data_IF_310263968294
#
_entry.id   IF_310263968294
#
_cell.length_a   1.000
_cell.length_b   1.000
_cell.length_c   1.000
_cell.angle_alpha   90.00
_cell.angle_beta   90.00
_cell.angle_gamma   90.00
#
_symmetry.space_group_name_H-M   'P 1'
#
loop_
_entity.id
_entity.type
_entity.pdbx_description
1 polymer ?
#
# COMPACT_ATOMS: atom_id res chain seq x y z
N UNK A 1 -2.34 5.43 8.14
CA UNK A 1 -1.18 6.20 7.93
C UNK A 1 0.15 6.00 7.65
N UNK A 2 0.49 6.16 6.39
CA UNK A 2 2.51 6.38 6.87
C UNK A 2 2.63 7.01 7.43
N UNK A 3 3.62 6.70 8.75
CA UNK A 3 4.78 7.23 9.51
C UNK A 3 5.58 8.27 9.06
N UNK A 4 5.43 9.82 9.03
CA UNK A 4 6.23 10.64 9.03
C UNK A 4 7.53 10.42 9.84
N UNK A 5 8.44 10.87 8.91
CA UNK A 5 9.79 11.21 9.56
C UNK A 5 10.23 12.18 10.55
N UNK A 6 10.30 12.36 11.86
CA UNK A 6 10.76 13.53 12.65
C UNK A 6 11.68 14.85 11.76
N UNK A 7 11.06 15.74 11.49
CA UNK A 7 12.18 17.08 11.36
C UNK A 7 11.94 17.42 9.96
N UNK A 8 10.59 16.58 9.08
CA UNK A 8 10.56 16.54 7.62
C UNK A 8 9.21 18.03 7.94
N UNK A 9 9.05 18.86 6.78
CA UNK A 9 7.58 19.76 6.43
C UNK A 9 6.83 19.05 6.16
N UNK A 10 5.69 19.05 6.99
CA UNK A 10 4.49 18.44 6.26
C UNK A 10 3.30 19.59 6.64
N UNK A 11 2.48 19.46 5.74
CA UNK A 11 1.07 19.91 5.13
C UNK A 11 -0.03 19.71 5.39
N UNK A 12 -1.28 19.12 6.50
CA UNK A 12 -2.37 18.51 6.02
C UNK A 12 -3.56 19.86 5.85
N UNK A 13 -4.65 19.23 4.72
CA UNK A 13 -4.86 19.92 3.82
C UNK A 13 -6.48 19.51 4.49
N UNK A 14 -7.34 20.73 4.67
CA UNK A 14 -9.10 20.02 4.94
C UNK A 14 -9.90 20.64 3.58
N UNK A 15 -10.20 20.18 3.40
CA UNK A 15 -11.30 20.90 2.06
C UNK A 15 -12.79 20.43 2.24
N UNK A 16 -13.89 21.80 1.92
CA UNK A 16 -14.81 21.73 2.71
C UNK A 16 -15.58 21.82 1.56
N UNK A 17 -16.28 21.54 0.76
CA UNK A 17 -17.64 22.01 0.15
C UNK A 17 -18.74 22.48 0.57
N UNK A 18 -19.00 23.93 0.60
CA UNK A 18 -20.52 24.20 1.40
C UNK A 18 -20.85 25.48 0.59
N UNK A 19 -21.85 26.04 0.51
CA UNK A 19 -22.29 27.05 -0.59
C UNK A 19 -23.55 27.63 1.03
N UNK A 20 -23.48 28.67 1.57
CA UNK A 20 -22.05 29.50 1.49
C UNK A 20 -20.96 29.00 1.96
N UNK A 21 -20.03 29.67 1.67
CA UNK A 21 -18.19 28.98 1.81
C UNK A 21 -18.50 29.01 3.69
N UNK A 22 -17.84 27.70 4.16
CA UNK A 22 -17.61 27.46 5.23
C UNK A 22 -16.17 27.51 5.68
N UNK A 23 -15.49 28.34 6.96
CA UNK A 23 -13.73 27.56 7.14
C UNK A 23 -13.76 26.75 8.05
N UNK A 24 -13.02 25.96 7.01
CA UNK A 24 -11.90 24.40 8.02
C UNK A 24 -10.94 25.25 8.98
N UNK A 25 -11.38 24.15 10.34
CA UNK A 25 -10.98 24.56 11.40
C UNK A 25 -10.20 23.12 11.78
N UNK A 26 -8.82 22.80 11.81
CA UNK A 26 -8.48 21.58 12.67
C UNK A 26 -8.16 21.47 14.04
N UNK A 27 -8.43 20.52 14.68
CA UNK A 27 -8.91 20.01 15.98
C UNK A 27 -7.44 18.83 16.42
N UNK A 28 -6.91 18.80 17.55
CA UNK A 28 -6.26 18.01 18.07
C UNK A 28 -7.06 17.31 19.02
N UNK A 29 -7.07 15.96 19.41
CA UNK A 29 -8.05 15.45 20.43
C UNK A 29 -7.00 15.41 21.60
N UNK A 30 -5.96 15.67 21.99
CA UNK A 30 -4.92 15.92 22.94
C UNK A 30 -4.59 17.53 23.27
N UNK A 31 -5.54 18.16 22.82
CA UNK A 31 -5.47 19.97 23.12
C UNK A 31 -5.24 20.99 22.23
N UNK A 32 -4.86 22.28 22.04
CA UNK A 32 -4.81 22.58 21.01
C UNK A 32 -3.92 22.29 19.86
N UNK A 33 -3.84 22.85 18.89
CA UNK A 33 -3.21 22.77 17.46
C UNK A 33 -2.17 23.36 17.73
N UNK A 34 -1.23 22.26 17.38
CA UNK A 34 0.36 23.07 17.63
C UNK A 34 0.59 24.13 16.61
N UNK A 35 0.04 24.50 15.49
CA UNK A 35 0.73 25.51 14.86
C UNK A 35 -0.50 26.28 14.70
N UNK A 36 -0.12 27.51 14.44
CA UNK A 36 -1.32 28.48 13.97
C UNK A 36 -2.20 28.16 12.94
N UNK A 37 -3.40 28.26 12.38
CA UNK A 37 -4.08 27.84 11.30
C UNK A 37 -4.81 29.16 10.91
N UNK A 38 -4.38 28.61 9.64
CA UNK A 38 -5.08 29.75 8.46
C UNK A 38 -6.28 29.56 8.02
N UNK A 39 -7.36 30.66 7.64
CA UNK A 39 -8.52 30.42 6.80
C UNK A 39 -8.63 29.00 5.53
N UNK A 40 -7.03 28.34 5.13
CA UNK A 40 -7.77 28.08 3.84
C UNK A 40 -7.75 26.26 3.68
N UNK A 41 -7.86 26.06 5.36
CA UNK A 41 -7.38 25.17 5.51
C UNK A 41 -6.54 23.63 5.80
N UNK A 42 -5.33 24.86 5.70
CA UNK A 42 -3.74 24.07 6.06
C UNK A 42 -3.71 24.10 7.10
N UNK A 43 -3.04 23.17 7.77
CA UNK A 43 -2.28 22.58 8.83
C UNK A 43 -0.39 22.73 8.29
N UNK A 44 0.28 23.46 8.68
CA UNK A 44 1.44 23.46 8.16
C UNK A 44 2.78 22.99 9.09
N UNK A 45 3.28 22.16 9.58
CA UNK A 45 4.39 21.83 10.32
C UNK A 45 5.57 22.33 9.45
N UNK A 46 6.37 23.39 10.02
CA UNK A 46 7.58 23.66 9.26
C UNK A 46 8.69 22.52 9.65
N UNK A 47 8.61 21.78 10.55
CA UNK A 47 9.72 20.50 11.35
C UNK A 47 8.57 20.11 12.04
N UNK A 48 8.13 18.90 11.29
CA UNK A 48 7.37 17.52 12.50
C UNK A 48 8.37 17.05 13.40
N UNK A 49 7.52 16.60 14.69
CA UNK A 49 8.48 16.23 15.94
C UNK A 49 7.53 14.92 16.58
N UNK A 50 8.04 14.46 16.99
CA UNK A 50 7.51 12.78 17.79
C UNK A 50 6.00 13.36 18.75
N UNK A 51 6.51 14.68 19.86
CA UNK A 51 5.13 15.03 20.37
C UNK A 51 4.37 15.55 19.25
N UNK A 52 4.23 15.97 17.82
CA UNK A 52 3.32 16.14 17.03
C UNK A 52 1.93 14.71 16.66
N UNK A 53 2.69 13.94 17.17
CA UNK A 53 1.86 12.78 16.83
C UNK A 53 0.38 12.68 17.57
N UNK A 54 -0.70 12.52 17.25
CA UNK A 54 -1.57 12.29 18.04
C UNK A 54 -3.35 12.28 16.88
N UNK A 55 -4.56 12.58 17.09
CA UNK A 55 -5.40 12.07 16.47
C UNK A 55 -5.97 13.62 16.18
N UNK A 56 -5.95 13.84 14.64
CA UNK A 56 -6.33 15.41 14.27
C UNK A 56 -7.73 15.29 12.98
N UNK A 57 -8.57 16.18 13.41
CA UNK A 57 -9.99 16.13 13.00
C UNK A 57 -10.19 17.49 12.51
N UNK A 58 -10.54 17.74 11.20
CA UNK A 58 -11.10 18.98 10.68
C UNK A 58 -12.78 19.35 10.50
N UNK A 59 -13.12 20.14 11.35
CA UNK A 59 -14.11 20.68 11.71
C UNK A 59 -14.59 22.31 10.55
N UNK A 60 -15.99 22.01 10.59
CA UNK A 60 -17.16 23.34 9.79
C UNK A 60 -17.76 23.62 10.71
N UNK A 61 -17.79 25.07 10.74
CA UNK A 61 -19.66 25.57 10.74
C UNK A 61 -19.89 25.97 9.40
N UNK A 62 -21.25 25.68 9.62
CA UNK A 62 -21.90 26.12 8.26
C UNK A 62 -23.58 26.14 8.80
N UNK A 63 -24.15 27.54 8.42
CA UNK A 63 -25.34 27.90 8.93
C UNK A 63 -26.18 27.31 10.23
N UNK A 64 -25.06 27.43 10.91
CA UNK A 64 -25.16 26.95 12.44
C UNK A 64 -24.97 25.37 13.15
N UNK A 65 -25.13 24.66 11.93
CA UNK A 65 -24.53 23.57 12.41
C UNK A 65 -22.99 23.37 12.48
N UNK A 66 -22.29 22.54 13.47
CA UNK A 66 -21.22 21.91 13.09
C UNK A 66 -20.62 20.48 12.54
N UNK A 67 -19.99 20.56 11.40
CA UNK A 67 -19.08 19.53 10.76
C UNK A 67 -18.01 18.87 11.01
N UNK A 68 -17.88 17.60 11.17
CA UNK A 68 -16.56 17.16 11.51
C UNK A 68 -16.17 16.11 10.72
N UNK A 69 -14.79 16.06 9.99
CA UNK A 69 -14.51 15.00 9.22
C UNK A 69 -14.28 13.82 10.13
N UNK A 70 -14.04 12.22 9.65
CA UNK A 70 -13.54 11.59 10.45
C UNK A 70 -12.03 11.98 11.12
N UNK A 71 -11.53 11.42 12.21
CA UNK A 71 -10.26 11.34 12.85
C UNK A 71 -9.17 10.71 11.59
N UNK A 72 -7.87 11.79 12.00
CA UNK A 72 -6.73 11.13 11.22
C UNK A 72 -5.40 10.75 12.40
N UNK A 73 -4.94 9.91 12.22
CA UNK A 73 -4.14 9.99 13.19
C UNK A 73 -2.39 10.10 12.75
N UNK A 74 -2.04 11.25 13.19
CA UNK A 74 -0.80 11.91 12.62
C UNK A 74 0.50 10.81 13.38
N UNK A 75 1.44 10.20 13.02
CA UNK A 75 2.14 9.60 13.36
C UNK A 75 3.76 9.58 13.03
N UNK A 76 4.38 10.24 13.62
CA UNK A 76 5.73 10.89 13.44
C UNK A 76 6.74 9.95 14.56
N UNK A 77 7.88 9.48 13.42
CA UNK A 77 9.04 8.66 14.47
C UNK A 77 10.23 9.17 14.27
N UNK A 78 10.91 9.01 15.43
CA UNK A 78 12.31 9.07 14.92
C UNK A 78 13.25 8.35 13.91
N UNK A 79 13.96 8.59 13.27
CA UNK A 79 15.12 7.75 12.58
C UNK A 79 16.07 7.38 13.86
N UNK A 80 16.01 6.09 13.97
CA UNK A 80 17.27 5.75 14.92
C UNK A 80 17.69 4.35 13.82
N UNK A 81 18.46 5.08 12.52
CA UNK A 81 19.37 3.53 12.18
C UNK A 81 20.13 3.35 12.62
N UNK A 82 20.60 1.62 13.04
CA UNK A 82 21.14 0.84 12.42
C UNK A 82 21.13 -0.27 13.56
N UNK A 83 21.28 -1.35 12.68
CA UNK A 83 21.93 -2.51 12.76
C UNK A 83 22.38 -3.10 11.87
N UNK A 84 23.77 -3.12 11.67
CA UNK A 84 24.27 -3.61 11.27
C UNK A 84 24.78 -4.41 12.00
N UNK A 85 24.80 -6.22 11.55
CA UNK A 85 25.31 -7.51 11.84
C UNK A 85 24.94 -7.85 11.26
N UNK A 86 25.66 -8.67 10.05
CA UNK A 86 25.29 -10.24 9.55
C UNK A 86 25.51 -11.18 10.30
N UNK A 87 25.08 -12.48 10.86
CA UNK A 87 25.57 -13.73 11.69
C UNK A 87 26.15 -14.59 10.71
N UNK A 88 27.62 -14.33 11.36
CA UNK A 88 28.46 -15.51 10.24
C UNK A 88 27.26 -17.28 10.38
N UNK A 89 27.77 -17.95 8.95
CA UNK A 89 27.17 -19.35 8.73
C UNK A 89 28.40 -20.01 10.05
N UNK A 90 26.85 -20.99 11.24
CA UNK A 90 26.97 -22.27 11.48
C UNK A 90 26.07 -22.91 11.39
N UNK A 91 26.24 -23.97 10.97
CA UNK A 91 25.49 -25.63 10.48
C UNK A 91 25.36 -25.54 11.73
N UNK A 92 23.46 -26.18 11.60
CA UNK A 92 23.13 -27.26 13.13
C UNK A 92 21.74 -27.44 12.49
N UNK A 93 21.83 -28.47 11.69
CA UNK A 93 21.27 -29.46 11.32
C UNK A 93 20.23 -30.22 12.65
N UNK A 94 18.89 -29.32 13.06
CA UNK A 94 18.36 -30.62 13.87
C UNK A 94 17.06 -30.31 13.63
N UNK A 95 16.33 -31.14 13.26
CA UNK A 95 14.47 -31.62 13.49
C UNK A 95 13.69 -30.89 12.50
N UNK A 96 13.42 -31.61 11.88
CA UNK A 96 11.76 -31.55 11.86
C UNK A 96 10.78 -31.11 12.48
N UNK A 97 9.75 -30.04 12.65
CA UNK A 97 8.53 -30.31 13.77
C UNK A 97 7.63 -29.63 12.22
N UNK A 98 7.06 -31.11 11.88
CA UNK A 98 5.95 -30.79 11.05
C UNK A 98 5.02 -29.62 10.67
N UNK A 99 4.75 -29.00 9.87
CA UNK A 99 3.91 -28.07 9.59
C UNK A 99 3.53 -27.85 7.89
N UNK A 100 2.68 -28.86 7.49
CA UNK A 100 1.58 -29.25 6.36
C UNK A 100 2.11 -27.89 5.39
N UNK A 101 2.54 -27.91 4.19
CA UNK A 101 3.15 -27.73 3.00
C UNK A 101 1.72 -26.97 2.59
N UNK A 102 0.40 -26.86 2.78
CA UNK A 102 -0.32 -26.20 2.05
C UNK A 102 -1.00 -25.25 2.97
N UNK A 103 -0.94 -25.20 4.26
CA UNK A 103 -1.36 -24.64 5.17
C UNK A 103 -1.05 -23.02 5.22
N UNK A 104 -0.35 -21.93 4.27
CA UNK A 104 0.31 -20.87 4.07
C UNK A 104 0.42 -20.25 2.84
N UNK A 105 -0.67 -20.75 1.88
CA UNK A 105 -1.10 -20.41 0.61
C UNK A 105 -2.34 -20.41 0.17
N UNK A 106 -3.09 -18.82 -0.14
CA UNK A 106 -4.37 -18.59 -0.37
C UNK A 106 -4.10 -17.99 -1.99
N UNK A 107 -4.87 -18.71 -2.72
CA UNK A 107 -5.49 -17.95 -4.13
C UNK A 107 -6.83 -17.37 -3.88
N UNK A 108 -6.82 -15.90 -4.59
CA UNK A 108 -7.08 -15.06 -4.61
C UNK A 108 -7.99 -14.82 -6.24
N UNK A 109 -9.06 -14.87 -6.55
CA UNK A 109 -9.84 -14.27 -7.85
C UNK A 109 -9.50 -12.65 -7.63
N UNK A 110 -8.83 -11.71 -9.27
CA UNK A 110 -9.08 -10.64 -9.18
C UNK A 110 -10.42 -10.11 -9.07
N UNK A 111 -10.45 -9.14 -8.27
CA UNK A 111 -12.01 -8.43 -8.08
C UNK A 111 -12.70 -9.67 -6.34
N UNK A 112 -12.30 -10.33 -6.29
CA UNK A 112 -12.47 -11.48 -4.76
C UNK A 112 -12.51 -10.80 -3.60
N UNK A 113 -12.89 -11.64 -2.57
CA UNK A 113 -12.64 -10.90 -1.33
C UNK A 113 -11.48 -12.33 -0.59
N UNK A 114 -11.01 -12.00 0.58
CA UNK A 114 -10.68 -13.03 1.48
C UNK A 114 -10.66 -12.46 2.46
N UNK A 115 -10.47 -13.59 3.63
CA UNK A 115 -10.06 -12.92 4.49
C UNK A 115 -9.52 -14.09 5.55
N UNK A 116 -8.55 -13.39 6.16
CA UNK A 116 -6.96 -13.64 6.88
C UNK A 116 -7.29 -13.98 8.35
N UNK A 117 -7.31 -14.98 9.27
CA UNK A 117 -7.55 -15.23 10.67
C UNK A 117 -6.49 -15.63 11.16
N UNK A 118 -5.73 -14.65 12.46
CA UNK A 118 -4.96 -15.52 13.25
C UNK A 118 -5.01 -16.94 13.93
N UNK A 119 -4.31 -17.60 14.48
CA UNK A 119 -4.35 -18.98 15.27
C UNK A 119 -5.80 -18.24 16.45
N UNK A 120 -6.41 -19.44 16.76
CA UNK A 120 -7.81 -18.87 17.76
C UNK A 120 -6.84 -19.04 19.52
N UNK A 121 -7.12 -17.72 19.92
CA UNK A 121 -7.09 -17.24 21.19
C UNK A 121 -5.52 -16.71 21.33
N UNK A 122 -5.44 -15.90 19.58
CA UNK A 122 -4.34 -14.76 20.02
C UNK A 122 -4.96 -13.47 19.38
N UNK A 123 -4.45 -12.73 19.89
CA UNK A 123 -4.89 -11.16 20.00
C UNK A 123 -3.71 -10.47 18.56
N UNK A 124 -3.71 -11.14 17.76
CA UNK A 124 -2.57 -11.02 16.97
C UNK A 124 -2.84 -9.85 15.33
N UNK A 125 -2.19 -8.94 14.93
CA UNK A 125 -2.56 -8.33 14.00
C UNK A 125 -1.75 -8.22 11.98
N UNK A 126 -2.35 -8.27 11.56
CA UNK A 126 -1.52 -8.83 10.42
C UNK A 126 -0.99 -7.18 9.88
N UNK A 127 0.25 -8.20 8.93
CA UNK A 127 1.19 -7.29 8.23
C UNK A 127 1.55 -7.45 6.96
N UNK A 128 1.81 -6.89 6.09
CA UNK A 128 1.90 -6.98 4.50
C UNK A 128 3.80 -7.13 4.70
N UNK A 129 4.63 -7.93 4.04
CA UNK A 129 5.82 -7.39 3.82
C UNK A 129 6.08 -6.99 2.31
N UNK A 130 6.88 -6.13 2.78
CA UNK A 130 7.58 -5.73 1.51
C UNK A 130 8.61 -6.43 0.88
N UNK A 131 8.46 -6.90 -0.47
CA UNK A 131 8.99 -7.64 -0.90
C UNK A 131 10.90 -7.51 -1.62
N UNK A 132 10.75 -6.08 -1.11
CA UNK A 132 12.24 -5.30 -1.79
C UNK A 132 12.80 -4.80 -0.16
N UNK A 133 11.97 -4.35 0.93
CA UNK A 133 12.84 -4.35 2.13
C UNK A 133 12.65 -5.22 3.01
N UNK A 134 12.06 -6.07 2.85
CA UNK A 134 11.63 -7.11 3.59
C UNK A 134 11.16 -6.56 4.95
N UNK A 135 10.67 -4.90 4.95
CA UNK A 135 10.09 -4.38 6.27
C UNK A 135 8.36 -5.30 6.22
N UNK A 136 7.53 -5.09 7.33
CA UNK A 136 6.49 -5.26 8.21
C UNK A 136 5.71 -4.24 7.66
N UNK A 137 4.96 -3.70 6.82
CA UNK A 137 3.96 -2.62 6.49
C UNK A 137 2.59 -2.86 7.06
N UNK A 138 2.10 -2.31 8.04
CA UNK A 138 0.60 -2.41 8.86
C UNK A 138 -0.41 -1.87 7.57
N UNK A 139 -1.32 -2.89 8.09
CA UNK A 139 -2.61 -2.94 6.77
C UNK A 139 -3.38 -1.93 6.79
N UNK A 140 -3.30 -0.57 7.63
CA UNK A 140 -3.88 0.47 7.83
C UNK A 140 -5.14 0.14 8.88
N UNK A 141 -6.05 1.53 10.06
CA UNK A 141 -6.76 1.08 10.34
C UNK A 141 -8.35 1.01 10.84
N UNK A 142 -9.02 0.00 10.59
CA UNK A 142 -10.15 -0.53 10.33
C UNK A 142 -10.82 -1.79 9.92
N UNK A 143 -9.38 -2.43 9.35
CA UNK A 143 -9.85 -4.22 8.64
C UNK A 143 -9.29 -4.89 9.77
N UNK A 144 -9.46 -4.29 10.64
CA UNK A 144 -8.68 -5.49 11.97
C UNK A 144 -9.91 -5.35 13.04
N UNK A 145 -10.84 -6.56 12.90
CA UNK A 145 -11.54 -6.78 14.19
C UNK A 145 -10.34 -6.78 15.57
N UNK A 146 -11.14 -6.94 16.34
CA UNK A 146 -10.73 -7.36 17.60
C UNK A 146 -10.81 -8.99 17.69
N UNK A 147 -10.67 -9.74 16.88
CA UNK A 147 -10.68 -10.89 16.75
C UNK A 147 -9.27 -11.61 15.94
N UNK A 148 -8.38 -10.47 15.55
CA UNK A 148 -6.93 -10.93 14.79
C UNK A 148 -7.83 -11.31 13.20
N UNK A 149 -8.83 -10.67 13.08
CA UNK A 149 -9.23 -11.10 11.45
C UNK A 149 -8.82 -9.90 10.44
N UNK A 150 -8.49 -10.03 9.45
CA UNK A 150 -8.26 -9.27 8.07
C UNK A 150 -8.98 -9.29 7.34
N UNK A 151 -9.58 -8.60 6.25
CA UNK A 151 -10.37 -9.18 5.25
C UNK A 151 -9.47 -8.26 3.81
N UNK A 152 -9.43 -8.52 3.03
CA UNK A 152 -9.52 -8.14 2.09
C UNK A 152 -10.43 -8.06 0.42
N UNK A 153 -10.78 -6.88 -0.04
CA UNK A 153 -12.25 -6.63 -0.77
C UNK A 153 -11.48 -6.11 -2.19
N UNK A 154 -12.33 -6.66 -2.97
CA UNK A 154 -12.00 -6.24 -4.08
C UNK A 154 -10.77 -6.42 -4.61
N UNK A 155 -10.17 -7.18 -4.33
CA UNK A 155 -8.55 -7.54 -4.57
C UNK A 155 -7.74 -7.49 -6.13
N UNK A 156 -6.79 -6.47 -6.22
CA UNK A 156 -5.80 -6.90 -7.43
C UNK A 156 -4.75 -7.57 -7.26
N UNK A 157 -3.70 -7.23 -8.03
CA UNK A 157 -2.86 -8.10 -8.90
C UNK A 157 -1.69 -7.44 -7.33
N UNK A 158 -1.91 -6.49 -7.07
CA UNK A 158 -0.85 -4.99 -6.01
C UNK A 158 -1.10 -6.09 -4.45
N UNK A 159 -2.42 -6.30 -4.20
CA UNK A 159 -2.71 -7.11 -3.35
C UNK A 159 -2.25 -8.22 -2.73
N UNK A 160 -1.87 -8.98 -4.15
CA UNK A 160 -0.96 -10.44 -4.15
C UNK A 160 0.64 -10.07 -3.03
N UNK A 161 1.13 -11.11 -2.47
CA UNK A 161 2.82 -10.72 -1.56
C UNK A 161 2.38 -11.66 0.14
N UNK A 162 3.18 -11.96 0.47
CA UNK A 162 3.22 -12.22 1.86
C UNK A 162 2.51 -11.47 2.75
N UNK A 163 1.92 -12.09 4.01
CA UNK A 163 1.12 -11.46 4.97
C UNK A 163 2.05 -12.28 6.48
N UNK A 164 1.93 -11.58 7.38
CA UNK A 164 2.12 -12.14 8.67
C UNK A 164 1.43 -11.89 9.75
N UNK A 165 1.11 -12.34 10.42
CA UNK A 165 -0.07 -12.32 11.79
C UNK A 165 1.31 -11.99 12.99
N UNK A 166 1.09 -11.02 13.56
CA UNK A 166 2.14 -10.65 14.68
C UNK A 166 1.26 -10.57 15.75
N UNK A 167 1.77 -11.37 17.11
CA UNK A 167 0.92 -11.50 17.84
C UNK A 167 1.89 -11.70 19.06
N UNK A 168 1.07 -11.77 20.66
CA UNK A 168 2.25 -12.37 21.91
C UNK A 168 2.62 -13.77 21.73
N UNK A 169 3.57 -13.99 22.07
CA UNK A 169 4.32 -15.32 21.94
C UNK A 169 3.85 -16.30 22.85
N UNK A 170 3.27 -17.81 22.37
CA UNK A 170 2.65 -18.31 23.35
C UNK A 170 2.93 -19.01 24.42
N UNK A 171 4.80 -18.34 24.57
CA UNK A 171 5.96 -19.75 25.19
C UNK A 171 6.02 -17.86 26.16
N UNK A 172 6.14 -16.97 25.50
CA UNK A 172 6.42 -15.53 26.49
C UNK A 172 5.76 -14.75 26.10
N UNK A 173 4.69 -14.35 27.09
CA UNK A 173 3.62 -13.04 26.93
C UNK A 173 4.47 -11.52 26.70
N UNK A 174 5.61 -11.11 26.86
CA UNK A 174 6.14 -10.35 26.88
C UNK A 174 6.87 -9.96 25.47
N UNK A 175 7.09 -11.08 24.74
CA UNK A 175 7.86 -11.19 23.32
C UNK A 175 6.35 -10.89 22.41
N UNK A 176 6.86 -10.19 21.49
CA UNK A 176 5.55 -10.57 20.17
C UNK A 176 6.58 -11.28 18.84
N UNK A 177 6.31 -12.23 18.13
CA UNK A 177 6.28 -12.92 17.90
C UNK A 177 5.37 -13.02 16.26
N UNK A 178 5.87 -13.51 15.62
CA UNK A 178 5.07 -13.81 13.77
C UNK A 178 4.23 -15.31 14.37
N UNK A 179 2.85 -15.30 14.40
CA UNK A 179 2.34 -16.25 14.93
C UNK A 179 1.85 -17.12 13.68
N UNK A 180 1.82 -16.30 12.58
CA UNK A 180 1.32 -17.30 11.20
C UNK A 180 2.04 -16.65 9.77
N UNK A 181 1.88 -16.89 9.11
CA UNK A 181 2.39 -16.36 7.54
C UNK A 181 1.22 -16.86 6.53
N UNK A 182 0.96 -15.66 5.58
CA UNK A 182 0.26 -16.58 4.47
C UNK A 182 0.49 -15.70 3.35
N UNK A 183 0.95 -16.58 2.29
CA UNK A 183 1.42 -16.09 0.92
C UNK A 183 -0.01 -15.98 0.51
N UNK A 184 -0.66 -14.85 0.04
CA UNK A 184 -1.93 -14.48 -1.29
C UNK A 184 -0.98 -14.75 -2.49
N UNK A 185 -1.85 -15.17 -3.40
CA UNK A 185 -1.65 -15.00 -4.61
C UNK A 185 -3.08 -14.90 -5.26
N UNK A 186 -3.31 -13.93 -6.25
CA UNK A 186 -4.23 -13.23 -7.05
C UNK A 186 -3.72 -14.21 -8.39
N UNK A 187 -4.94 -14.70 -8.71
CA UNK A 187 -5.18 -15.13 -10.31
C UNK A 187 -6.45 -14.30 -10.55
N UNK A 188 -6.00 -13.84 -12.04
CA UNK A 188 -7.58 -13.58 -12.96
C UNK A 188 -7.05 -12.89 -14.64
N UNK A 189 -7.59 -12.75 -15.36
CA UNK A 189 -7.46 -11.82 -16.41
C UNK A 189 -6.38 -10.94 -16.73
N UNK A 190 -5.90 -10.59 -17.57
CA UNK A 190 -4.76 -9.58 -17.71
C UNK A 190 -5.09 -8.70 -17.96
N UNK A 191 -4.58 -7.18 -17.04
CA UNK A 191 -5.08 -6.05 -16.82
C UNK A 191 -4.51 -5.27 -17.29
N UNK A 192 -4.21 -4.06 -17.92
CA UNK A 192 -3.65 -2.77 -18.66
C UNK A 192 -3.98 -1.50 -18.00
N UNK A 193 -2.96 -0.85 -17.95
CA UNK A 193 -2.74 0.33 -17.27
C UNK A 193 -2.22 1.54 -18.39
N UNK A 194 -2.48 2.40 -18.99
CA UNK A 194 -1.92 2.91 -20.11
C UNK A 194 -1.22 3.90 -19.09
N UNK A 195 0.56 4.11 -19.53
CA UNK A 195 1.02 5.10 -18.80
C UNK A 195 0.67 6.13 -19.13
N UNK A 196 1.06 6.91 -20.62
CA UNK A 196 0.39 7.43 -20.92
C UNK A 196 -1.10 7.86 -21.59
N UNK A 197 -1.82 8.33 -21.32
CA UNK A 197 -3.60 8.94 -21.33
C UNK A 197 -3.25 9.82 -22.33
N UNK A 198 -4.14 9.46 -23.76
CA UNK A 198 -4.35 10.76 -24.54
C UNK A 198 -2.98 11.65 -24.93
N UNK A 199 -1.78 11.01 -26.06
CA UNK A 199 -0.52 11.29 -26.38
C UNK A 199 -0.90 12.25 -27.64
N UNK A 200 -0.53 13.23 -27.49
CA UNK A 200 -0.39 15.13 -28.77
C UNK A 200 0.88 14.92 -28.96
N UNK A 201 1.25 14.64 -30.73
CA UNK A 201 2.20 14.96 -31.22
C UNK A 201 2.49 15.95 -32.58
N UNK A 202 3.04 16.53 -33.30
CA UNK A 202 3.11 17.05 -34.24
C UNK A 202 3.56 15.92 -35.34
N UNK A 203 3.06 16.57 -36.61
CA UNK A 203 3.24 15.49 -37.84
C UNK A 203 4.77 15.50 -37.77
N UNK A 204 5.13 13.88 -38.23
CA UNK A 204 6.66 14.07 -38.26
C UNK A 204 7.22 14.09 -37.14
N UNK A 205 6.73 14.03 -35.69
CA UNK A 205 7.32 13.67 -34.52
C UNK A 205 7.26 12.66 -33.84
N UNK A 206 8.45 11.75 -33.32
CA UNK A 206 8.55 10.54 -32.95
C UNK A 206 6.67 10.54 -31.51
N UNK A 207 5.93 9.48 -31.43
CA UNK A 207 5.56 9.31 -30.43
C UNK A 207 5.70 7.97 -29.59
N UNK A 208 5.83 8.06 -28.26
CA UNK A 208 6.23 7.16 -27.69
C UNK A 208 4.72 6.56 -26.81
N UNK A 209 4.73 5.47 -26.98
CA UNK A 209 3.01 4.91 -26.17
C UNK A 209 3.73 3.85 -25.34
N UNK A 210 3.49 4.03 -23.87
CA UNK A 210 3.50 2.79 -22.99
C UNK A 210 2.33 2.72 -22.14
N UNK A 211 2.35 0.94 -22.05
CA UNK A 211 1.53 0.38 -21.36
C UNK A 211 1.86 -0.20 -19.83
N UNK A 212 1.61 -0.53 -19.11
CA UNK A 212 2.21 -1.62 -17.88
C UNK A 212 0.67 -2.84 -17.92
N UNK A 213 1.12 -3.83 -17.97
CA UNK A 213 0.02 -4.65 -17.74
C UNK A 213 0.64 -5.93 -16.34
N UNK A 214 -0.31 -6.56 -15.90
CA UNK A 214 -0.40 -7.66 -15.06
C UNK A 214 -1.40 -8.76 -15.13
N UNK A 215 -0.38 -9.67 -15.46
CA UNK A 215 -1.23 -11.05 -15.44
C UNK A 215 -1.02 -12.18 -14.72
N UNK A 216 -1.88 -13.15 -14.05
CA UNK A 216 -1.37 -14.30 -13.34
C UNK A 216 -2.60 -15.31 -13.73
N UNK A 217 -2.80 -16.41 -14.26
CA UNK A 217 -0.87 -17.16 -14.69
C UNK A 217 -0.65 -16.06 -15.81
N UNK A 218 0.67 -16.22 -16.00
CA UNK A 218 1.47 -15.40 -17.27
C UNK A 218 0.52 -15.25 -18.68
N UNK A 219 0.24 -13.88 -18.84
CA UNK A 219 0.04 -14.08 -20.58
C UNK A 219 0.44 -14.47 -21.66
N UNK A 220 -0.23 -15.20 -22.32
CA UNK A 220 0.21 -16.03 -23.45
C UNK A 220 1.11 -14.85 -24.67
N UNK A 221 0.20 -14.15 -25.15
CA UNK A 221 0.78 -12.62 -26.17
C UNK A 221 0.48 -11.76 -25.30
N UNK A 222 1.42 -10.57 -25.66
CA UNK A 222 0.70 -9.19 -25.86
C UNK A 222 1.29 -9.02 -26.86
N UNK A 223 0.02 -7.75 -27.29
CA UNK A 223 0.35 -7.57 -28.66
C UNK A 223 -0.44 -5.44 -28.50
N UNK A 224 0.04 -4.90 -29.62
CA UNK A 224 -0.61 -3.66 -29.94
C UNK A 224 -1.65 -3.96 -30.70
N UNK A 225 -2.82 -3.17 -30.54
CA UNK A 225 -3.56 -2.75 -31.65
C UNK A 225 -4.14 -1.56 -32.20
N UNK A 226 -4.49 -0.98 -33.14
CA UNK A 226 -4.63 -0.17 -33.86
C UNK A 226 -5.17 -0.41 -35.32
N UNK A 227 -6.28 0.02 -35.17
CA UNK A 227 -7.46 -0.02 -36.50
C UNK A 227 -7.15 -1.74 -37.02
N UNK A 228 -6.64 -2.32 -38.02
CA UNK A 228 -6.58 -3.47 -38.25
C UNK A 228 -5.48 -4.42 -38.69
N UNK A 229 -4.90 -3.25 -37.42
CA UNK A 229 -2.89 -3.97 -37.68
C UNK A 229 -2.85 -4.14 -36.62
N UNK A 230 -1.75 -5.25 -36.21
CA UNK A 230 -1.62 -5.96 -35.19
C UNK A 230 0.08 -5.60 -34.82
N UNK A 231 0.46 -5.32 -33.76
CA UNK A 231 2.30 -4.93 -33.49
C UNK A 231 2.96 -5.70 -32.52
N UNK A 232 3.46 -6.85 -32.96
CA UNK A 232 4.53 -7.41 -31.75
C UNK A 232 5.49 -7.16 -31.45
N UNK A 233 4.80 -6.77 -29.86
CA UNK A 233 6.79 -6.63 -29.33
C UNK A 233 8.25 -7.03 -29.62
N UNK A 234 8.98 -6.75 -30.18
CA UNK A 234 10.15 -6.59 -30.62
C UNK A 234 10.53 -6.68 -31.71
N UNK A 235 9.35 -6.37 -32.29
CA UNK A 235 9.59 -6.16 -34.09
C UNK A 235 9.15 -4.70 -34.52
N UNK A 236 10.01 -4.46 -35.61
CA UNK A 236 9.70 -3.53 -36.40
C UNK A 236 9.33 -3.33 -37.57
N UNK A 237 8.16 -2.27 -38.04
CA UNK A 237 7.05 -2.80 -39.03
C UNK A 237 7.00 -1.22 -40.27
N UNK A 238 8.17 -1.52 -40.88
CA UNK A 238 8.41 -0.47 -42.07
C UNK A 238 9.66 0.51 -41.55
N UNK A 239 9.45 1.73 -41.64
CA UNK A 239 10.49 2.87 -41.35
C UNK A 239 9.49 3.26 -40.07
N UNK A 240 8.27 3.38 -39.53
CA UNK A 240 7.10 4.36 -39.36
C UNK A 240 7.21 4.15 -38.10
N UNK A 241 7.13 2.37 -37.44
CA UNK A 241 6.62 1.84 -36.33
C UNK A 241 7.98 0.91 -35.87
N UNK A 242 7.99 1.27 -34.41
CA UNK A 242 8.74 0.21 -33.76
C UNK A 242 8.12 0.02 -32.41
N UNK A 243 7.93 -0.94 -32.27
CA UNK A 243 7.51 -2.26 -31.69
C UNK A 243 8.60 -2.60 -30.45
N UNK A 244 8.90 -1.43 -29.23
CA UNK A 244 9.58 -1.92 -27.95
C UNK A 244 9.61 -3.51 -27.43
N UNK A 245 10.53 -4.45 -27.56
CA UNK A 245 9.99 -5.67 -26.44
C UNK A 245 9.27 -5.28 -24.92
N UNK A 246 8.90 -6.45 -24.19
CA UNK A 246 8.47 -6.58 -22.86
C UNK A 246 9.59 -6.36 -22.59
N UNK A 247 8.95 -5.61 -20.82
CA UNK A 247 10.14 -5.66 -20.09
C UNK A 247 9.93 -5.87 -18.91
N UNK A 248 10.19 -6.60 -18.09
CA UNK A 248 9.42 -7.29 -17.01
C UNK A 248 10.06 -5.89 -15.96
N UNK A 249 9.07 -5.87 -14.67
CA UNK A 249 8.73 -5.11 -13.52
C UNK A 249 9.36 -5.87 -12.33
N UNK A 250 10.16 -4.96 -11.42
CA UNK A 250 10.53 -6.15 -10.12
C UNK A 250 9.31 -5.68 -9.50
N UNK A 251 8.09 -6.44 -9.88
CA UNK A 251 6.50 -7.17 -8.91
C UNK A 251 6.62 -8.53 -9.19
N UNK A 252 6.87 -9.10 -7.94
CA UNK A 252 6.73 -10.46 -7.94
C UNK A 252 5.44 -11.18 -7.96
N UNK A 253 4.42 -10.76 -8.14
CA UNK A 253 3.36 -11.01 -7.78
C UNK A 253 2.42 -11.09 -9.09
N UNK A 254 2.65 -10.49 -10.28
CA UNK A 254 2.19 -10.36 -11.45
C UNK A 254 3.14 -10.59 -12.70
N UNK A 255 2.92 -11.21 -13.64
CA UNK A 255 4.40 -11.32 -15.06
C UNK A 255 3.02 -10.79 -16.26
#
# INVERSE_FOLDING_TARGET
GYPLREGIEVSLKCDVDSNPPSTPRWQKDDGDTPVPQTGDGFLNFTSIRHEHSGWYKCTSRHLNFQYSSIGYYLSVRYDSVDVTSEPDDQDISVAAASHNPNKGQLEVQLGGAVTLQCPQGSLGCWSHLDPVTARLRGLGHGLTTPTGQFSLKDVVYHDAGTYKCIGQSPTNKKKLEVLQTVGVTVKGSPTVVARNSTPVAYPGSPLHLAVEFCANPPAHAARWLHGDRVYTPGNQYGSTVLAYGVTDLPTPYCK
#
